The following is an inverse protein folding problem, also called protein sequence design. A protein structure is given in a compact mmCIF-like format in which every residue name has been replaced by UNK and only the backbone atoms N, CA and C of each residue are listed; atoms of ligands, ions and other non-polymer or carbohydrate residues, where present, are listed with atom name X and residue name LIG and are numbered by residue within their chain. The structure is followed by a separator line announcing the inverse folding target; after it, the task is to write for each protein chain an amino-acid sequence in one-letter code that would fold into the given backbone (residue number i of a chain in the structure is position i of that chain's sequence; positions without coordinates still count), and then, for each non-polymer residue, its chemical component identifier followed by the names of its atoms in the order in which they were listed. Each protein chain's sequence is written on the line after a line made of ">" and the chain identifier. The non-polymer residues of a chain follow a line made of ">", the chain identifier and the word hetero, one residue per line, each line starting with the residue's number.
data_IF_239265490542
#
_entry.id   IF_239265490542
#
_cell.length_a   1.000
_cell.length_b   1.000
_cell.length_c   1.000
_cell.angle_alpha   90.00
_cell.angle_beta   90.00
_cell.angle_gamma   90.00
#
_symmetry.space_group_name_H-M   'P 1'
#
loop_
_entity.id
_entity.type
_entity.pdbx_description
1 polymer ?
#
# COMPACT_ATOMS: atom_id res chain seq x y z
N UNK A 1 7.35 5.05 -84.12
CA UNK A 1 7.99 4.52 -83.34
C UNK A 1 9.12 5.22 -82.26
N UNK A 2 10.04 5.91 -82.93
CA UNK A 2 10.98 6.70 -81.99
C UNK A 2 10.23 8.24 -80.97
N UNK A 3 9.63 8.62 -81.93
CA UNK A 3 8.69 10.38 -81.06
C UNK A 3 8.01 10.15 -80.00
N UNK A 4 7.39 8.61 -80.25
CA UNK A 4 6.30 8.00 -79.36
C UNK A 4 6.77 7.79 -77.75
N UNK A 5 8.11 7.68 -78.36
CA UNK A 5 9.07 6.78 -76.92
C UNK A 5 9.37 7.75 -76.23
N UNK A 6 10.02 9.16 -76.86
CA UNK A 6 10.44 10.17 -76.49
C UNK A 6 9.43 10.83 -75.29
N UNK A 7 7.98 10.79 -75.80
CA UNK A 7 6.76 11.59 -74.93
C UNK A 7 6.67 10.51 -74.00
N UNK A 8 6.89 9.57 -73.58
CA UNK A 8 6.63 8.26 -72.76
C UNK A 8 7.56 8.51 -71.73
N UNK A 9 8.79 8.52 -72.45
CA UNK A 9 10.46 9.03 -71.29
C UNK A 9 9.98 10.41 -70.44
N UNK A 10 9.26 11.36 -71.69
CA UNK A 10 8.94 12.51 -70.54
C UNK A 10 8.08 12.40 -69.77
N UNK A 11 6.77 11.53 -69.56
CA UNK A 11 5.72 11.68 -69.33
C UNK A 11 6.54 10.88 -68.02
N UNK A 12 7.18 10.25 -68.02
CA UNK A 12 7.99 9.40 -66.89
C UNK A 12 8.35 9.91 -65.92
N UNK A 13 9.34 10.42 -66.48
CA UNK A 13 10.12 11.91 -65.52
C UNK A 13 9.40 12.74 -64.63
N UNK A 14 7.96 13.33 -65.23
CA UNK A 14 7.36 14.20 -64.59
C UNK A 14 6.54 13.58 -63.67
N UNK A 15 6.23 11.91 -63.66
CA UNK A 15 5.61 11.32 -62.37
C UNK A 15 6.56 11.03 -61.59
N UNK A 16 7.93 10.29 -62.31
CA UNK A 16 9.05 10.32 -60.98
C UNK A 16 9.16 11.25 -60.24
N UNK A 17 9.12 12.51 -61.00
CA UNK A 17 9.37 13.92 -59.99
C UNK A 17 8.23 13.80 -58.67
N UNK A 18 7.17 14.23 -59.65
CA UNK A 18 6.15 14.30 -58.97
C UNK A 18 5.78 12.87 -57.53
N UNK A 19 5.97 11.88 -57.89
CA UNK A 19 6.20 10.74 -57.13
C UNK A 19 7.45 11.02 -55.58
N UNK A 20 8.62 11.65 -56.20
CA UNK A 20 9.51 12.03 -55.04
C UNK A 20 9.21 13.75 -54.61
N UNK A 21 8.65 14.11 -54.88
CA UNK A 21 7.73 15.52 -53.99
C UNK A 21 6.98 15.02 -53.17
N UNK A 22 5.83 14.09 -53.76
CA UNK A 22 5.69 13.37 -53.11
C UNK A 22 5.93 12.91 -51.63
N UNK A 23 6.73 11.60 -51.85
CA UNK A 23 7.53 10.81 -51.14
C UNK A 23 7.82 12.19 -50.10
N UNK A 24 8.98 13.02 -50.49
CA UNK A 24 9.42 13.68 -49.87
C UNK A 24 8.73 14.91 -48.92
N UNK A 25 7.49 15.17 -49.00
CA UNK A 25 6.69 15.73 -48.47
C UNK A 25 5.23 14.83 -47.55
N UNK A 26 5.71 13.20 -47.66
CA UNK A 26 4.75 12.17 -46.74
C UNK A 26 5.94 12.21 -45.91
N UNK A 27 7.16 12.21 -45.94
CA UNK A 27 8.60 11.93 -45.17
C UNK A 27 8.72 13.42 -44.17
N UNK A 28 8.93 14.56 -44.65
CA UNK A 28 8.31 15.76 -43.92
C UNK A 28 6.95 15.95 -42.46
N UNK A 29 5.75 15.22 -43.12
CA UNK A 29 4.96 15.55 -42.16
C UNK A 29 5.40 14.43 -41.37
N UNK A 30 5.48 13.01 -41.72
CA UNK A 30 6.17 12.37 -40.60
C UNK A 30 6.67 12.49 -39.77
N UNK A 31 8.13 13.33 -39.97
CA UNK A 31 9.23 13.63 -39.23
C UNK A 31 8.32 14.69 -38.26
N UNK A 32 7.73 15.95 -38.74
CA UNK A 32 6.70 16.72 -37.92
C UNK A 32 5.91 16.18 -36.84
N UNK A 33 5.16 15.42 -37.36
CA UNK A 33 4.44 14.79 -36.18
C UNK A 33 5.13 13.78 -35.52
N UNK A 34 5.94 13.28 -35.60
CA UNK A 34 6.95 12.59 -35.08
C UNK A 34 7.58 13.52 -33.74
N UNK A 35 7.79 14.88 -34.50
CA UNK A 35 8.78 15.64 -33.23
C UNK A 35 7.30 16.49 -32.16
N UNK A 36 6.03 16.88 -33.26
CA UNK A 36 4.89 16.88 -32.23
C UNK A 36 4.31 16.40 -30.92
N UNK A 37 4.57 14.77 -31.33
CA UNK A 37 4.45 13.87 -30.23
C UNK A 37 5.63 14.10 -29.32
N UNK A 38 7.01 13.64 -29.50
CA UNK A 38 7.90 14.38 -28.74
C UNK A 38 7.80 15.34 -27.97
N UNK A 39 7.55 16.78 -28.54
CA UNK A 39 7.24 18.04 -27.45
C UNK A 39 5.87 17.53 -27.01
N UNK A 40 5.14 17.34 -27.44
CA UNK A 40 3.72 16.78 -26.35
C UNK A 40 4.23 15.75 -25.06
N UNK A 41 4.89 14.60 -25.56
CA UNK A 41 5.55 13.68 -24.60
C UNK A 41 5.95 14.25 -23.60
N UNK A 42 7.12 15.45 -23.36
CA UNK A 42 7.82 16.34 -22.97
C UNK A 42 7.18 17.02 -21.96
N UNK A 43 6.42 17.65 -22.47
CA UNK A 43 5.36 18.54 -22.05
C UNK A 43 4.19 17.95 -20.91
N UNK A 44 3.71 16.58 -21.30
CA UNK A 44 3.08 15.76 -20.19
C UNK A 44 4.06 15.58 -19.42
N UNK A 45 5.00 14.76 -19.17
CA UNK A 45 6.06 14.69 -18.39
C UNK A 45 6.36 15.45 -17.14
N UNK A 46 6.31 17.19 -17.57
CA UNK A 46 6.52 17.86 -16.83
C UNK A 46 5.77 18.26 -15.84
N UNK A 47 4.30 18.35 -16.76
CA UNK A 47 3.30 18.21 -16.20
C UNK A 47 3.03 17.14 -15.05
N UNK A 48 3.35 16.36 -15.59
CA UNK A 48 3.12 15.29 -14.32
C UNK A 48 3.96 15.05 -13.44
N UNK A 49 5.29 15.61 -13.41
CA UNK A 49 5.99 15.54 -12.25
C UNK A 49 5.98 16.98 -11.13
N UNK A 50 5.30 18.12 -11.60
CA UNK A 50 3.95 19.20 -11.14
C UNK A 50 3.54 18.48 -10.45
N UNK A 51 2.67 17.85 -10.69
CA UNK A 51 1.52 17.17 -10.11
C UNK A 51 1.84 16.57 -9.32
N UNK A 52 2.56 15.07 -9.08
CA UNK A 52 3.39 14.58 -8.42
C UNK A 52 3.96 15.52 -6.85
N UNK A 53 4.32 16.66 -7.26
CA UNK A 53 5.15 17.73 -6.04
C UNK A 53 3.58 18.27 -5.47
N UNK A 54 2.34 18.49 -6.15
CA UNK A 54 1.59 18.83 -5.46
C UNK A 54 0.86 18.04 -4.64
N UNK A 55 0.93 16.49 -5.35
CA UNK A 55 0.34 14.99 -4.72
C UNK A 55 0.85 15.01 -3.31
N UNK A 56 2.85 15.32 -3.45
CA UNK A 56 3.06 14.86 -2.18
C UNK A 56 2.81 16.22 -1.12
N UNK A 57 2.75 17.46 -1.17
CA UNK A 57 2.23 18.37 -0.51
C UNK A 57 0.68 18.41 -0.02
N UNK A 58 -0.39 17.80 -0.68
CA UNK A 58 -1.78 16.98 -0.25
C UNK A 58 -1.97 16.53 0.31
N UNK A 59 -0.73 15.15 0.56
CA UNK A 59 -0.46 14.06 1.50
C UNK A 59 0.09 14.49 2.79
N UNK A 60 0.69 16.01 2.53
CA UNK A 60 1.31 16.50 3.99
C UNK A 60 -0.17 16.96 4.93
N UNK A 61 -0.50 17.82 3.98
CA UNK A 61 -1.84 19.06 4.51
C UNK A 61 -2.82 17.41 4.82
N UNK A 62 -3.25 16.84 4.25
CA UNK A 62 -4.39 15.85 4.40
C UNK A 62 -4.05 15.30 5.46
N UNK A 63 -2.95 14.47 6.20
CA UNK A 63 -2.24 13.49 7.13
C UNK A 63 -2.01 14.90 8.18
N UNK A 64 -1.96 15.68 8.31
CA UNK A 64 -1.89 17.08 9.20
C UNK A 64 -3.46 17.82 9.39
N UNK A 65 -4.59 18.01 8.53
CA UNK A 65 -5.82 18.17 8.93
C UNK A 65 -6.37 16.81 9.72
N UNK A 66 -6.29 15.80 9.23
CA UNK A 66 -6.53 14.36 9.83
C UNK A 66 -5.81 14.39 11.36
N UNK A 67 -4.72 14.61 11.83
CA UNK A 67 -3.99 14.88 13.05
C UNK A 67 -5.04 15.95 13.83
N UNK A 68 -5.23 16.72 13.26
CA UNK A 68 -5.73 18.20 14.17
C UNK A 68 -7.17 17.45 14.24
N UNK A 69 -7.50 16.80 13.98
CA UNK A 69 -9.61 16.61 13.16
C UNK A 69 -9.64 15.02 15.02
N UNK A 70 -8.12 14.22 14.74
CA UNK A 70 -8.24 12.96 14.96
C UNK A 70 -7.38 13.65 17.00
N UNK A 71 -6.92 14.60 17.09
CA UNK A 71 -6.19 15.08 18.48
C UNK A 71 -7.62 15.11 19.12
N UNK A 72 -8.81 15.69 18.57
CA UNK A 72 -9.86 15.62 19.68
C UNK A 72 -10.24 14.41 20.93
N UNK A 73 -10.19 13.31 20.10
CA UNK A 73 -10.09 11.87 20.51
C UNK A 73 -9.50 11.27 20.77
N UNK A 74 -8.02 12.03 20.97
CA UNK A 74 -7.08 11.36 21.82
C UNK A 74 -7.21 10.93 23.05
N UNK A 75 -7.04 10.05 23.93
CA UNK A 75 -7.01 9.52 25.34
C UNK A 75 -5.90 9.01 25.69
N UNK A 76 -4.90 10.00 26.20
CA UNK A 76 -3.17 9.34 26.45
C UNK A 76 -4.10 8.61 27.97
N UNK A 77 -3.29 7.83 27.95
CA UNK A 77 -3.28 6.87 29.66
C UNK A 77 -1.79 6.30 29.97
N UNK A 78 -1.86 6.26 30.97
CA UNK A 78 -0.57 6.00 31.94
C UNK A 78 -1.43 4.46 32.44
N UNK A 79 -0.54 3.17 32.23
CA UNK A 79 -1.20 2.31 32.85
C UNK A 79 -0.01 1.57 33.98
N UNK A 80 0.03 2.17 34.80
CA UNK A 80 1.42 1.51 36.11
C UNK A 80 0.96 -0.07 36.49
N UNK A 81 2.39 -0.31 37.60
CA UNK A 81 1.84 -1.45 38.47
C UNK A 81 0.89 -1.59 38.75
N UNK A 82 -0.09 -0.66 39.47
CA UNK A 82 -1.16 -0.51 40.61
C UNK A 82 -2.51 -1.08 39.49
N UNK A 83 -2.44 -0.37 38.25
CA UNK A 83 -3.55 -0.47 36.74
C UNK A 83 -3.64 -1.84 36.27
N UNK A 84 -1.73 -2.46 36.45
CA UNK A 84 -1.83 -4.03 36.00
C UNK A 84 -2.47 -4.99 36.81
N UNK A 85 -2.29 -4.64 38.59
CA UNK A 85 -2.80 -5.52 39.49
C UNK A 85 -4.47 -5.81 39.50
N UNK A 86 -5.06 -4.15 39.49
CA UNK A 86 -6.54 -3.97 39.24
C UNK A 86 -7.31 -4.97 38.04
N UNK A 87 -6.40 -4.86 36.94
CA UNK A 87 -7.14 -5.44 35.77
C UNK A 87 -6.83 -6.59 35.50
N UNK A 88 -6.07 -7.66 36.49
CA UNK A 88 -5.83 -8.94 37.03
C UNK A 88 -6.90 -9.26 37.87
N UNK A 89 -6.86 -8.41 38.99
CA UNK A 89 -7.98 -8.95 40.22
C UNK A 89 -9.30 -9.05 38.87
N UNK A 90 -9.72 -7.64 38.79
CA UNK A 90 -11.28 -7.93 37.42
C UNK A 90 -11.11 -8.96 36.41
N UNK A 91 -10.27 -9.51 35.77
CA UNK A 91 -10.09 -10.79 34.91
C UNK A 91 -10.47 -11.40 35.93
N UNK A 92 -10.39 -12.01 37.39
CA UNK A 92 -10.69 -13.28 38.11
C UNK A 92 -12.51 -12.78 38.38
N UNK A 93 -12.75 -12.12 38.45
CA UNK A 93 -14.79 -11.65 38.49
C UNK A 93 -15.38 -12.19 37.38
N UNK A 94 -14.64 -12.98 36.45
CA UNK A 94 -15.49 -13.30 35.38
C UNK A 94 -15.90 -12.70 34.60
N UNK A 95 -17.18 -12.65 33.55
CA UNK A 95 -17.27 -11.70 32.62
C UNK A 95 -17.50 -10.25 32.85
N UNK A 96 -18.06 -10.57 34.03
CA UNK A 96 -18.39 -8.79 34.63
C UNK A 96 -17.22 -8.07 35.27
N UNK A 97 -16.23 -8.31 35.50
CA UNK A 97 -14.80 -7.97 35.59
C UNK A 97 -13.87 -7.65 34.29
N UNK A 98 -14.11 -8.56 33.21
CA UNK A 98 -13.50 -8.99 32.00
C UNK A 98 -14.32 -7.93 31.26
N UNK A 99 -15.33 -7.25 31.23
CA UNK A 99 -16.20 -6.28 30.46
C UNK A 99 -15.22 -5.10 31.17
N UNK A 100 -15.15 -4.76 32.45
CA UNK A 100 -14.32 -3.57 32.79
C UNK A 100 -13.08 -3.51 32.61
N UNK A 101 -11.87 -4.81 32.47
CA UNK A 101 -10.83 -4.76 31.99
C UNK A 101 -10.87 -4.40 30.08
N UNK A 102 -11.89 -4.17 29.72
CA UNK A 102 -12.48 -4.12 27.72
C UNK A 102 -12.28 -2.35 28.10
N UNK A 103 -13.62 -1.73 28.90
CA UNK A 103 -13.85 -0.80 29.11
C UNK A 103 -13.14 -0.14 29.54
N UNK A 104 -12.03 -0.29 30.34
CA UNK A 104 -10.81 0.44 30.98
C UNK A 104 -9.71 0.69 29.93
N UNK A 105 -9.39 -0.57 29.21
CA UNK A 105 -8.88 -0.47 27.71
C UNK A 105 -8.68 0.80 26.25
N UNK A 106 -10.21 1.10 26.75
CA UNK A 106 -10.85 1.86 25.79
C UNK A 106 -10.72 1.36 24.12
N UNK A 107 -10.64 0.44 24.16
CA UNK A 107 -10.26 -0.30 22.48
C UNK A 107 -11.68 -0.46 21.94
N UNK A 108 -12.33 -0.93 23.10
CA UNK A 108 -14.18 -1.27 22.37
C UNK A 108 -15.26 0.43 21.62
N UNK A 109 -15.41 0.32 20.75
CA UNK A 109 -16.24 1.18 19.74
C UNK A 109 -17.64 1.22 20.28
N UNK A 110 -18.53 -0.20 19.95
CA UNK A 110 -19.87 0.55 20.57
C UNK A 110 -20.41 -0.52 21.33
N UNK A 111 -21.77 -0.39 21.88
CA UNK A 111 -22.95 -1.00 23.09
C UNK A 111 -22.35 -1.30 24.26
N UNK A 112 -21.13 -0.41 24.78
CA UNK A 112 -21.31 -0.11 26.39
C UNK A 112 -20.85 -1.56 27.22
N UNK A 113 -20.90 -1.00 28.29
CA UNK A 113 -20.91 -2.55 29.31
C UNK A 113 -21.67 -3.94 29.17
N UNK A 114 -22.52 -3.72 28.65
CA UNK A 114 -23.70 -4.88 28.63
C UNK A 114 -22.96 -5.75 27.49
N UNK A 115 -22.64 -5.23 26.44
CA UNK A 115 -22.23 -5.76 24.67
C UNK A 115 -20.88 -6.68 25.64
N UNK A 116 -20.15 -5.57 25.97
CA UNK A 116 -18.54 -5.91 26.51
C UNK A 116 -18.70 -7.68 27.22
N UNK A 117 -19.71 -7.46 28.17
CA UNK A 117 -20.09 -8.46 29.19
C UNK A 117 -20.44 -9.68 28.64
N UNK A 118 -21.50 -9.18 27.44
CA UNK A 118 -22.00 -10.49 26.61
C UNK A 118 -20.87 -11.09 25.62
N UNK A 119 -19.87 -10.40 25.13
CA UNK A 119 -18.36 -10.51 24.56
C UNK A 119 -17.73 -11.44 25.63
N UNK A 120 -17.90 -11.09 26.72
CA UNK A 120 -16.50 -11.92 27.56
C UNK A 120 -17.11 -13.41 28.04
N UNK A 121 -18.53 -13.14 28.07
CA UNK A 121 -19.24 -14.91 28.54
C UNK A 121 -18.95 -15.54 27.40
N UNK A 122 -18.99 -15.12 26.03
CA UNK A 122 -18.82 -15.92 24.85
C UNK A 122 -17.46 -16.91 24.85
N UNK A 123 -16.62 -15.99 25.65
CA UNK A 123 -14.95 -16.87 25.80
C UNK A 123 -14.45 -16.99 24.01
N UNK A 124 -13.34 -17.90 23.97
CA UNK A 124 -12.73 -18.83 22.89
C UNK A 124 -13.79 -18.88 21.79
N UNK A 125 -15.18 -17.81 21.63
CA UNK A 125 -15.69 -18.80 20.30
C UNK A 125 -14.66 -17.67 18.90
N UNK A 126 -14.07 -18.92 17.57
CA UNK A 126 -14.26 -17.64 16.64
C UNK A 126 -15.57 -17.06 15.83
N UNK A 127 -16.62 -17.76 16.31
CA UNK A 127 -17.79 -16.92 15.25
C UNK A 127 -18.18 -15.75 16.25
N UNK A 128 -17.46 -15.00 17.05
CA UNK A 128 -17.79 -13.92 17.94
C UNK A 128 -16.55 -12.81 17.52
N UNK A 129 -16.93 -12.06 17.24
CA UNK A 129 -16.07 -10.91 16.88
C UNK A 129 -16.78 -9.88 17.92
N UNK A 130 -15.32 -9.28 18.44
CA UNK A 130 -15.56 -8.48 19.14
C UNK A 130 -15.94 -6.82 18.50
N UNK A 131 -16.49 -5.46 18.96
CA UNK A 131 -16.88 -4.53 18.22
C UNK A 131 -15.19 -3.50 18.54
N UNK A 132 -13.68 -3.93 17.98
CA UNK A 132 -12.82 -3.44 18.30
C UNK A 132 -11.78 -4.12 16.95
N UNK A 133 -11.06 -3.40 17.12
CA UNK A 133 -9.78 -3.12 16.34
C UNK A 133 -8.91 -4.47 16.41
N UNK A 134 -9.46 -5.91 16.46
CA UNK A 134 -9.06 -7.19 17.17
C UNK A 134 -10.35 -8.22 16.39
N UNK A 135 -9.17 -9.33 15.34
CA UNK A 135 -10.06 -10.70 15.12
C UNK A 135 -9.72 -11.36 15.71
N UNK A 136 -10.53 -12.23 16.66
CA UNK A 136 -10.59 -13.38 17.54
C UNK A 136 -10.58 -14.69 16.68
N UNK A 137 -10.97 -14.54 15.31
CA UNK A 137 -10.39 -16.39 14.69
C UNK A 137 -9.05 -15.99 14.87
N UNK A 138 -8.88 -15.12 13.96
CA UNK A 138 -7.17 -14.91 13.44
C UNK A 138 -6.10 -14.87 15.05
N UNK A 139 -6.59 -13.99 15.75
CA UNK A 139 -6.20 -14.45 17.08
C UNK A 139 -5.59 -15.82 17.71
N UNK A 140 -7.19 -16.30 17.79
CA UNK A 140 -7.08 -17.64 18.56
C UNK A 140 -6.35 -18.77 17.76
N UNK A 141 -6.17 -18.35 16.18
CA UNK A 141 -5.36 -19.83 15.11
C UNK A 141 -3.99 -19.60 16.09
N UNK A 142 -2.99 -18.15 15.93
CA UNK A 142 -1.91 -17.99 16.34
C UNK A 142 -2.08 -18.40 18.16
N UNK A 143 -3.30 -18.91 18.32
CA UNK A 143 -2.94 -19.31 20.59
C UNK A 143 -3.94 -20.55 20.49
N UNK A 144 -3.58 -21.80 19.80
CA UNK A 144 -4.02 -23.06 19.91
C UNK A 144 -4.40 -23.33 21.92
N UNK A 145 -3.35 -22.27 22.41
CA UNK A 145 -3.49 -22.60 24.15
C UNK A 145 -4.96 -22.28 25.21
N UNK A 146 -5.62 -21.29 24.52
CA UNK A 146 -6.70 -20.41 24.29
C UNK A 146 -7.94 -21.21 23.81
N UNK A 147 -7.70 -22.29 22.83
CA UNK A 147 -9.14 -23.02 22.74
C UNK A 147 -9.61 -23.95 23.80
N UNK A 148 -11.14 -23.52 23.59
CA UNK A 148 -11.86 -24.49 24.60
C UNK A 148 -11.27 -23.80 25.62
N UNK A 149 -10.74 -22.55 26.11
CA UNK A 149 -10.72 -21.77 27.40
C UNK A 149 -12.10 -21.26 27.37
N UNK A 150 -12.35 -20.97 28.95
CA UNK A 150 -13.51 -19.95 29.06
C UNK A 150 -12.70 -18.55 29.06
N UNK A 151 -11.37 -18.33 28.86
CA UNK A 151 -11.01 -17.14 28.61
C UNK A 151 -11.09 -15.80 27.17
N UNK A 152 -11.64 -14.67 27.51
CA UNK A 152 -12.45 -13.84 26.57
C UNK A 152 -10.80 -13.54 25.77
N UNK A 153 -10.56 -13.60 24.68
CA UNK A 153 -9.23 -13.37 23.54
C UNK A 153 -8.84 -12.32 23.52
N UNK A 154 -9.75 -11.12 23.43
CA UNK A 154 -9.50 -9.52 23.37
C UNK A 154 -8.69 -9.49 25.15
N UNK A 155 -9.25 -10.35 26.24
CA UNK A 155 -8.75 -9.68 27.53
C UNK A 155 -7.97 -10.47 27.36
N UNK A 156 -7.59 -11.35 27.16
CA UNK A 156 -6.27 -12.23 26.80
C UNK A 156 -4.92 -11.03 26.36
N UNK A 157 -5.36 -10.85 25.02
CA UNK A 157 -4.20 -9.69 24.60
C UNK A 157 -4.36 -8.53 25.47
N UNK A 158 -5.15 -7.85 25.97
CA UNK A 158 -5.14 -6.75 26.77
C UNK A 158 -4.17 -7.15 28.25
N UNK A 159 -4.23 -8.21 28.52
CA UNK A 159 -3.57 -8.91 29.88
C UNK A 159 -1.97 -9.16 29.78
N UNK A 160 -1.98 -10.09 28.55
CA UNK A 160 -0.76 -11.00 28.17
C UNK A 160 -0.42 -10.25 26.51
N UNK A 161 -1.35 -10.80 25.78
CA UNK A 161 -0.75 -10.97 23.99
C UNK A 161 0.08 -9.81 23.84
N UNK A 162 -0.76 -8.28 24.12
CA UNK A 162 0.14 -7.52 23.52
C UNK A 162 1.64 -7.73 24.14
N UNK A 163 1.93 -7.29 25.61
CA UNK A 163 3.37 -7.79 25.99
C UNK A 163 4.12 -8.90 25.51
N UNK A 164 3.69 -9.42 24.87
CA UNK A 164 4.25 -10.86 24.35
C UNK A 164 4.33 -10.61 22.28
N UNK A 165 4.44 -9.72 22.24
CA UNK A 165 4.00 -9.02 20.67
C UNK A 165 3.43 -9.38 19.76
N UNK A 166 2.01 -10.07 20.35
CA UNK A 166 1.38 -11.19 19.78
C UNK A 166 0.53 -9.75 19.30
N UNK A 167 0.00 -9.61 17.70
CA UNK A 167 -0.52 -9.02 16.91
C UNK A 167 -2.05 -9.43 17.46
N UNK A 168 -3.26 -8.11 17.00
CA UNK A 168 -4.63 -8.41 17.46
C UNK A 168 -5.60 -8.77 15.86
N UNK A 169 -5.20 -8.18 15.25
CA UNK A 169 -5.90 -8.04 13.18
C UNK A 169 -4.39 -8.55 12.70
N UNK A 170 -5.00 -9.20 11.48
CA UNK A 170 -4.17 -8.71 9.96
C UNK A 170 -3.42 -7.68 9.76
N UNK A 171 -4.12 -6.62 9.89
CA UNK A 171 -4.06 -5.12 9.80
C UNK A 171 -2.80 -4.34 10.94
N UNK A 172 -2.54 -5.09 11.60
CA UNK A 172 -1.97 -4.30 12.62
C UNK A 172 -0.95 -5.33 13.60
N UNK A 173 0.10 -5.21 13.01
CA UNK A 173 1.35 -5.69 13.61
C UNK A 173 2.14 -5.20 14.55
N UNK A 174 1.89 -6.06 15.66
CA UNK A 174 2.48 -5.38 17.26
C UNK A 174 4.17 -4.92 17.46
N UNK A 175 4.89 -5.58 16.61
CA UNK A 175 6.13 -6.02 16.49
C UNK A 175 6.79 -4.55 16.24
N UNK A 176 6.04 -4.83 14.70
CA UNK A 176 6.36 -3.35 13.10
C UNK A 176 6.00 -1.80 14.29
N UNK A 177 4.46 -1.90 15.09
CA UNK A 177 4.31 -0.33 15.91
C UNK A 177 5.05 -0.28 16.92
N UNK A 178 5.47 -1.21 17.56
CA UNK A 178 6.19 -1.26 18.39
C UNK A 178 7.52 -0.24 18.39
N UNK A 179 7.97 -1.05 17.36
CA UNK A 179 9.99 -0.75 16.92
C UNK A 179 9.62 0.79 16.55
N UNK A 180 8.80 1.46 16.29
CA UNK A 180 8.49 2.78 15.59
C UNK A 180 7.72 3.54 17.43
N UNK A 181 7.35 2.78 18.03
CA UNK A 181 6.55 3.95 19.30
C UNK A 181 7.38 3.15 20.66
N UNK A 182 8.22 2.73 20.72
CA UNK A 182 8.58 1.99 22.30
C UNK A 182 9.25 3.07 23.31
N UNK A 183 9.61 3.65 23.27
CA UNK A 183 9.41 5.00 24.31
C UNK A 183 8.11 5.48 25.07
N UNK A 184 6.97 5.58 23.75
CA UNK A 184 5.89 5.77 24.50
C UNK A 184 4.95 4.66 25.40
N UNK A 185 5.11 3.28 24.47
CA UNK A 185 4.65 2.41 25.10
C UNK A 185 5.41 2.00 26.57
N UNK A 186 6.55 1.75 26.55
CA UNK A 186 7.24 2.15 28.19
C UNK A 186 6.92 3.23 28.88
N UNK A 187 6.80 4.05 28.62
CA UNK A 187 6.77 5.23 29.43
C UNK A 187 4.58 5.00 30.17
N UNK A 188 4.00 4.85 28.98
CA UNK A 188 3.03 4.51 29.09
C UNK A 188 2.25 3.20 29.83
N UNK A 189 3.51 2.27 29.54
CA UNK A 189 2.54 0.61 29.99
C UNK A 189 1.43 0.34 29.42
N UNK A 190 1.24 0.78 27.94
CA UNK A 190 -0.01 0.55 26.85
C UNK A 190 0.62 -0.43 26.30
N UNK A 191 -0.54 -1.85 25.51
CA UNK A 191 -0.60 -2.61 24.92
C UNK A 191 -0.46 -1.45 23.25
N UNK A 192 0.50 -2.47 22.31
CA UNK A 192 0.15 -2.04 21.04
C UNK A 192 -0.88 -1.32 20.41
N UNK A 193 -2.01 -1.93 20.73
CA UNK A 193 -3.00 -1.48 20.27
C UNK A 193 -4.35 -0.74 21.29
N UNK A 194 -4.05 -0.73 22.43
CA UNK A 194 -4.11 0.51 23.47
C UNK A 194 -3.73 1.87 23.15
N UNK A 195 -2.69 2.02 22.94
CA UNK A 195 -1.61 2.86 22.39
C UNK A 195 -2.33 3.92 21.14
N UNK A 196 -2.21 2.82 19.85
CA UNK A 196 -2.85 2.74 18.82
C UNK A 196 -3.91 3.47 18.61
N UNK A 197 -5.07 2.96 19.18
CA UNK A 197 -6.49 3.45 19.35
C UNK A 197 -6.54 5.03 20.35
N UNK A 198 -5.65 4.92 21.17
CA UNK A 198 -5.43 6.40 21.41
C UNK A 198 -5.01 7.45 21.27
N UNK A 199 -3.99 7.29 20.63
CA UNK A 199 -3.21 8.28 20.28
C UNK A 199 -2.66 7.96 19.59
N UNK A 200 -1.98 6.97 19.00
CA UNK A 200 -1.45 6.69 17.76
C UNK A 200 -1.68 6.99 16.45
N UNK A 201 -2.83 6.77 15.83
CA UNK A 201 -3.47 6.56 15.02
C UNK A 201 -3.68 8.14 14.49
N UNK A 202 -4.32 8.62 15.89
CA UNK A 202 -4.35 10.14 15.39
C UNK A 202 -3.19 10.94 15.57
N UNK A 203 -1.95 10.35 15.82
CA UNK A 203 -0.18 10.72 15.31
C UNK A 203 0.17 10.54 13.81
N UNK A 204 -0.98 9.85 13.21
CA UNK A 204 -0.61 9.13 12.01
C UNK A 204 0.72 8.18 12.02
N UNK A 205 0.34 7.20 13.40
CA UNK A 205 1.65 6.20 13.14
C UNK A 205 0.56 5.32 12.16
N UNK A 206 1.78 4.21 11.13
CA UNK A 206 1.62 2.92 10.71
C UNK A 206 1.13 2.12 11.26
N UNK A 207 -0.60 1.19 11.52
CA UNK A 207 0.06 0.12 12.39
C UNK A 207 -0.05 -1.15 11.90
N UNK A 208 0.95 -0.95 10.75
CA UNK A 208 1.36 -2.20 9.71
C UNK A 208 2.25 -1.85 8.57
N UNK A 209 3.21 -2.45 8.10
CA UNK A 209 3.98 -1.78 6.94
C UNK A 209 2.99 -1.86 5.81
N UNK A 210 1.81 -2.81 5.93
CA UNK A 210 1.32 -2.28 4.59
C UNK A 210 -0.36 -1.51 4.54
N UNK A 211 -0.29 -0.69 5.52
CA UNK A 211 -0.85 -0.08 5.67
C UNK A 211 -0.67 1.66 6.23
N UNK A 212 -0.50 2.67 5.28
CA UNK A 212 0.05 3.90 5.32
C UNK A 212 -1.18 4.45 5.49
N UNK A 213 -1.20 5.20 6.87
CA UNK A 213 -2.17 6.10 7.12
C UNK A 213 -2.32 7.72 6.27
N UNK A 214 -1.15 7.97 5.94
CA UNK A 214 -0.91 9.51 5.24
C UNK A 214 -1.07 9.08 3.94
N UNK A 215 -1.06 7.90 3.64
CA UNK A 215 -1.36 7.22 2.17
C UNK A 215 -2.78 7.44 2.20
N UNK A 216 -3.52 6.23 2.65
CA UNK A 216 -5.06 6.38 2.75
C UNK A 216 -5.98 7.42 3.26
N UNK A 217 -5.41 8.20 4.00
CA UNK A 217 -6.09 9.72 4.81
C UNK A 217 -6.26 10.85 3.32
N UNK A 218 -5.87 10.53 2.63
CA UNK A 218 -5.65 11.85 0.96
C UNK A 218 -6.65 11.24 -0.02
N UNK A 219 -6.85 9.69 0.36
CA UNK A 219 -8.00 9.55 -0.31
C UNK A 219 -9.24 9.36 0.33
N UNK A 220 -9.24 9.55 1.69
CA UNK A 220 -10.74 9.75 2.22
C UNK A 220 -10.65 11.16 2.86
N UNK A 221 -11.24 11.81 2.05
CA UNK A 221 -11.72 13.35 2.98
C UNK A 221 -12.66 13.45 4.05
N UNK A 222 -13.79 12.18 4.04
CA UNK A 222 -14.68 12.21 5.21
C UNK A 222 -13.65 11.43 6.41
N UNK A 223 -12.71 10.48 6.12
CA UNK A 223 -11.78 9.85 7.35
C UNK A 223 -11.15 11.78 8.15
N UNK A 224 -10.44 12.47 7.45
CA UNK A 224 -10.30 13.75 8.15
C UNK A 224 -11.49 14.42 8.56
N UNK A 225 -12.54 14.67 7.97
CA UNK A 225 -13.66 15.38 8.88
C UNK A 225 -13.73 14.57 9.98
N UNK A 226 -14.37 13.06 9.85
CA UNK A 226 -14.37 12.45 11.33
C UNK A 226 -13.55 12.48 12.51
N UNK A 227 -11.73 12.35 11.89
CA UNK A 227 -11.25 12.09 12.72
C UNK A 227 -11.20 10.49 13.69
N UNK A 228 -11.83 9.64 12.59
CA UNK A 228 -12.12 8.32 13.13
C UNK A 228 -10.91 7.19 12.84
N UNK A 229 -10.89 6.20 13.72
CA UNK A 229 -9.62 5.34 13.21
C UNK A 229 -9.71 4.84 11.80
N UNK A 230 -8.29 4.81 11.57
CA UNK A 230 -7.83 4.81 9.93
C UNK A 230 -8.22 3.37 9.35
N UNK A 231 -8.10 2.16 10.06
CA UNK A 231 -8.10 1.30 10.12
C UNK A 231 -9.35 0.71 10.12
N UNK A 232 -10.40 0.53 11.36
CA UNK A 232 -11.64 0.61 11.00
C UNK A 232 -12.60 1.40 9.51
N UNK A 233 -12.19 2.13 9.58
CA UNK A 233 -12.59 3.25 8.14
C UNK A 233 -12.30 2.32 6.79
N UNK A 234 -11.33 1.77 7.14
CA UNK A 234 -10.96 1.08 5.44
C UNK A 234 -11.87 -0.23 5.62
N UNK A 235 -11.83 -0.57 6.84
CA UNK A 235 -12.54 -2.04 7.19
C UNK A 235 -14.11 -2.25 6.85
N UNK A 236 -14.60 -0.91 7.15
CA UNK A 236 -16.31 -0.53 7.31
C UNK A 236 -16.85 -0.18 5.57
N UNK A 237 -15.94 0.66 5.32
CA UNK A 237 -16.13 1.44 3.86
C UNK A 237 -15.12 1.72 2.88
N UNK A 238 -13.81 2.18 3.49
CA UNK A 238 -12.80 2.37 1.86
C UNK A 238 -12.48 0.99 1.16
N UNK A 239 -12.68 -0.42 2.08
CA UNK A 239 -12.01 -0.83 0.85
C UNK A 239 -12.99 -1.35 -0.21
N UNK A 240 -14.56 -1.01 0.14
CA UNK A 240 -15.90 -1.15 -0.84
C UNK A 240 -15.76 -0.15 -1.68
N UNK A 241 -15.17 0.75 -1.30
CA UNK A 241 -14.70 2.21 -1.96
C UNK A 241 -14.03 2.04 -3.46
N UNK A 242 -12.70 0.78 -3.24
CA UNK A 242 -11.50 0.58 -4.18
C UNK A 242 -10.23 1.40 -3.29
N UNK A 243 -10.42 2.23 -2.24
CA UNK A 243 -9.16 2.54 -1.53
C UNK A 243 -7.93 1.48 -1.72
N UNK A 244 -7.11 2.46 -1.56
CA UNK A 244 -5.62 1.30 -1.55
C UNK A 244 -4.92 2.10 -0.43
N UNK A 245 -4.98 1.16 0.56
CA UNK A 245 -4.60 1.03 1.72
C UNK A 245 -2.71 1.57 1.74
N UNK A 246 -1.98 1.26 0.92
CA UNK A 246 -0.28 1.44 0.81
C UNK A 246 -0.21 1.75 -1.00
N UNK A 247 0.66 2.40 -1.01
CA UNK A 247 1.04 2.34 -2.87
C UNK A 247 1.42 1.27 -3.33
N UNK A 248 2.49 0.36 -2.55
CA UNK A 248 2.39 -1.08 -3.09
C UNK A 248 1.01 -1.67 -2.88
N UNK A 249 0.17 -1.87 -2.54
CA UNK A 249 -1.08 -1.87 -2.61
C UNK A 249 -1.89 -1.81 -3.59
N UNK A 250 -2.14 -2.05 -5.00
CA UNK A 250 -3.30 -1.77 -5.40
C UNK A 250 -4.68 -2.57 -5.92
N UNK A 251 -5.61 -1.99 -4.80
CA UNK A 251 -6.72 -2.82 -4.23
C UNK A 251 -7.71 -2.99 -5.69
N UNK A 252 -7.71 -2.16 -7.00
CA UNK A 252 -7.87 -2.92 -8.89
C UNK A 252 -7.50 -3.83 -8.74
N UNK A 253 -6.19 -4.05 -8.57
CA UNK A 253 -5.61 -4.78 -9.70
C UNK A 253 -5.53 -5.97 -8.67
N UNK A 254 -5.42 -6.32 -7.81
CA UNK A 254 -5.57 -7.59 -6.44
C UNK A 254 -6.83 -8.01 -6.46
N UNK A 255 -7.76 -7.10 -6.93
CA UNK A 255 -9.18 -7.60 -6.83
C UNK A 255 -9.70 -7.84 -8.20
N UNK A 256 -8.69 -7.56 -9.40
CA UNK A 256 -9.03 -8.40 -10.50
C UNK A 256 -8.49 -10.05 -10.66
N UNK A 257 -7.71 -10.51 -9.26
CA UNK A 257 -7.27 -11.70 -9.42
C UNK A 257 -7.70 -12.08 -8.26
N UNK A 258 -8.46 -11.76 -7.32
CA UNK A 258 -8.44 -12.56 -5.84
C UNK A 258 -10.30 -13.10 -6.10
N UNK A 259 -10.75 -14.34 -5.65
CA UNK A 259 -11.73 -14.64 -5.72
C UNK A 259 -13.12 -13.44 -4.99
N UNK A 260 -14.42 -13.21 -5.73
CA UNK A 260 -15.13 -12.70 -5.13
C UNK A 260 -15.12 -12.89 -3.85
N UNK A 261 -14.94 -12.55 -2.49
CA UNK A 261 -15.03 -12.39 -0.84
C UNK A 261 -15.49 -11.25 -0.33
N UNK A 262 -16.21 -11.12 0.45
CA UNK A 262 -16.84 -10.43 1.43
C UNK A 262 -16.06 -10.25 2.61
N UNK A 263 -14.59 -10.05 2.48
CA UNK A 263 -13.26 -9.79 2.88
C UNK A 263 -12.44 -8.60 2.29
N UNK A 264 -11.95 -7.99 3.64
CA UNK A 264 -11.87 -6.64 3.10
C UNK A 264 -10.18 -6.83 2.20
N UNK A 265 -9.65 -6.43 0.86
CA UNK A 265 -8.39 -7.18 -0.08
C UNK A 265 -6.98 -6.88 0.42
N UNK A 266 -6.45 -6.03 1.45
CA UNK A 266 -5.35 -6.26 1.86
C UNK A 266 -5.52 -7.02 2.93
N UNK A 267 -6.86 -7.59 3.84
CA UNK A 267 -6.60 -8.40 4.95
C UNK A 267 -6.69 -10.11 4.05
N UNK A 268 -7.45 -10.59 2.73
CA UNK A 268 -7.57 -11.00 2.44
C UNK A 268 -5.77 -11.66 1.99
N UNK A 269 -5.43 -11.10 1.37
CA UNK A 269 -4.07 -10.30 0.51
C UNK A 269 -2.57 -11.43 1.81
N UNK A 270 -2.89 -10.91 3.77
CA UNK A 270 -2.25 -11.54 4.66
C UNK A 270 -2.48 -12.82 4.85
N UNK A 271 -3.80 -12.79 4.80
CA UNK A 271 -4.46 -14.24 5.04
C UNK A 271 -4.46 -15.44 4.07
N UNK A 272 -4.15 -15.26 3.20
CA UNK A 272 -4.30 -16.12 2.30
C UNK A 272 -3.88 -15.76 0.62
N UNK A 273 -3.55 -14.71 0.40
CA UNK A 273 -3.47 -14.35 -1.17
C UNK A 273 -1.99 -14.16 -1.52
N UNK A 274 -1.04 -14.20 -0.31
CA UNK A 274 0.16 -13.96 -0.23
C UNK A 274 1.02 -15.67 -0.68
N UNK A 275 0.64 -16.23 0.26
CA UNK A 275 0.38 -17.94 0.32
C UNK A 275 0.25 -18.88 -1.12
N UNK A 276 -1.11 -17.89 -1.25
CA UNK A 276 -1.24 -18.44 -3.38
C UNK A 276 -0.66 -17.76 -4.42
N UNK A 277 0.42 -16.84 -3.87
CA UNK A 277 0.98 -16.13 -4.85
C UNK A 277 0.42 -14.97 -5.90
N UNK A 278 -0.38 -14.84 -4.91
CA UNK A 278 -1.42 -13.33 -5.80
C UNK A 278 -0.65 -12.03 -5.45
N UNK A 279 -0.21 -11.22 -6.96
CA UNK A 279 0.63 -9.84 -6.71
C UNK A 279 -0.45 -9.20 -6.32
N UNK A 280 -0.06 -8.49 -5.46
CA UNK A 280 -0.93 -7.34 -4.47
C UNK A 280 -0.77 -5.88 -5.74
N UNK A 281 0.48 -5.88 -6.27
CA UNK A 281 0.84 -4.91 -7.30
C UNK A 281 1.30 -5.45 -8.35
N UNK A 282 1.35 -4.85 -9.46
CA UNK A 282 1.96 -5.20 -10.79
C UNK A 282 3.43 -5.23 -10.56
N UNK A 283 4.13 -4.29 -10.01
CA UNK A 283 5.50 -4.36 -9.51
C UNK A 283 5.93 -5.11 -8.67
N UNK A 284 5.26 -5.72 -8.01
CA UNK A 284 5.33 -6.74 -6.58
C UNK A 284 5.01 -7.95 -7.09
N UNK A 285 5.96 -9.06 -6.77
CA UNK A 285 5.88 -10.69 -7.29
C UNK A 285 6.57 -10.89 -6.30
N UNK A 286 5.97 -11.51 -5.47
CA UNK A 286 5.66 -12.66 -4.19
C UNK A 286 6.67 -14.01 -4.36
N UNK A 287 6.55 -14.13 -5.48
CA UNK A 287 6.80 -15.87 -5.54
C UNK A 287 8.05 -15.32 -6.62
N UNK A 288 8.44 -14.47 -7.30
CA UNK A 288 9.70 -14.41 -7.83
C UNK A 288 10.41 -13.57 -6.26
N UNK A 289 10.44 -12.90 -5.78
CA UNK A 289 10.71 -12.33 -4.64
C UNK A 289 11.15 -13.40 -3.62
N UNK A 290 10.61 -14.42 -3.19
CA UNK A 290 10.67 -15.33 -2.45
C UNK A 290 12.29 -16.43 -3.38
N UNK A 291 11.90 -16.57 -4.33
CA UNK A 291 12.53 -17.33 -5.13
C UNK A 291 14.06 -16.65 -5.47
N UNK A 292 13.95 -15.22 -5.17
CA UNK A 292 15.40 -14.56 -5.45
C UNK A 292 15.96 -14.18 -3.76
N UNK A 293 15.05 -13.93 -2.64
CA UNK A 293 15.75 -13.88 -1.23
C UNK A 293 15.41 -15.21 -0.41
N UNK A 294 16.38 -15.61 -0.13
CA UNK A 294 15.86 -16.59 0.24
C UNK A 294 16.45 -16.51 2.18
N UNK A 295 16.77 -15.25 2.36
CA UNK A 295 16.60 -15.22 4.00
C UNK A 295 15.18 -14.65 4.45
N UNK A 296 14.31 -14.01 3.26
CA UNK A 296 12.77 -13.75 3.66
C UNK A 296 12.05 -15.52 3.78
N UNK A 297 12.90 -16.54 2.97
CA UNK A 297 11.77 -17.70 2.98
C UNK A 297 12.29 -18.32 4.67
N UNK A 298 13.60 -18.23 4.83
CA UNK A 298 14.32 -18.69 6.03
C UNK A 298 13.59 -18.19 7.10
N UNK A 299 13.46 -16.79 7.39
CA UNK A 299 12.59 -16.35 8.29
C UNK A 299 11.30 -16.35 8.17
N UNK A 300 10.89 -16.92 7.81
CA UNK A 300 8.87 -17.11 7.31
C UNK A 300 8.05 -15.30 7.17
N UNK A 301 8.70 -14.42 6.85
CA UNK A 301 8.58 -13.47 6.73
C UNK A 301 7.30 -13.46 4.92
N UNK A 302 6.65 -12.44 5.55
CA UNK A 302 5.38 -11.69 4.19
C UNK A 302 6.49 -11.33 3.11
N UNK A 303 6.18 -12.12 1.73
CA UNK A 303 7.05 -11.02 0.90
C UNK A 303 6.90 -9.46 0.88
N UNK A 304 5.67 -8.80 0.50
CA UNK A 304 5.68 -7.29 0.79
C UNK A 304 6.13 -6.59 1.38
N UNK A 305 5.44 -7.14 2.55
CA UNK A 305 5.79 -6.84 4.44
C UNK A 305 7.46 -6.65 4.62
N UNK A 306 8.08 -7.50 4.16
CA UNK A 306 9.61 -7.50 4.56
C UNK A 306 9.54 -6.60 3.33
N UNK A 307 9.94 -6.60 2.02
CA UNK A 307 10.29 -5.31 1.14
C UNK A 307 9.80 -4.20 1.70
N UNK A 308 8.70 -3.80 2.06
CA UNK A 308 8.37 -2.37 3.12
C UNK A 308 9.34 -2.06 3.78
N UNK A 309 9.65 -3.26 4.83
CA UNK A 309 10.01 -2.62 6.26
C UNK A 309 11.18 -2.35 5.93
N UNK A 310 11.97 -3.62 5.08
CA UNK A 310 13.60 -3.42 4.92
C UNK A 310 14.40 -3.53 3.60
N UNK A 311 13.15 -4.43 3.03
CA UNK A 311 13.97 -4.85 1.17
C UNK A 311 14.11 -3.45 0.17
N UNK A 312 13.07 -2.93 0.52
CA UNK A 312 13.17 -1.45 -0.18
C UNK A 312 14.31 -0.90 -0.24
N UNK A 313 14.58 -0.26 1.32
CA UNK A 313 15.60 -0.05 1.62
C UNK A 313 17.11 -0.23 1.37
N UNK A 314 16.94 -1.81 1.68
CA UNK A 314 18.28 -2.18 1.29
C UNK A 314 19.20 -2.39 -0.41
N UNK A 315 17.64 -1.76 -1.25
CA UNK A 315 18.14 -2.22 -2.71
C UNK A 315 17.68 -3.04 -3.45
N UNK A 316 16.80 -3.70 -3.09
CA UNK A 316 15.79 -5.40 -3.40
C UNK A 316 15.46 -5.22 -4.24
N UNK A 317 15.06 -5.84 -5.77
CA UNK A 317 14.80 -5.87 -6.60
C UNK A 317 13.15 -6.68 -6.44
N UNK A 318 11.86 -6.05 -6.40
CA UNK A 318 10.06 -6.21 -5.66
C UNK A 318 9.66 -7.32 -6.94
N UNK A 319 10.22 -7.25 -8.32
CA UNK A 319 9.85 -8.22 -9.28
C UNK A 319 10.44 -8.09 -10.53
N UNK A 320 10.31 -8.91 -11.52
CA UNK A 320 11.58 -8.63 -12.90
C UNK A 320 10.95 -7.48 -13.12
N UNK A 321 9.73 -6.58 -13.21
CA UNK A 321 9.77 -5.66 -13.80
C UNK A 321 10.18 -4.20 -12.98
N UNK A 322 11.08 -4.32 -12.31
CA UNK A 322 11.55 -3.25 -10.97
C UNK A 322 13.34 -3.43 -10.82
N UNK A 323 13.75 -2.68 -11.77
CA UNK A 323 15.43 -3.02 -11.49
C UNK A 323 16.01 -1.85 -10.25
N UNK A 324 15.74 -1.63 -8.91
CA UNK A 324 16.03 -0.95 -8.12
C UNK A 324 17.55 -0.29 -8.07
N UNK A 325 18.84 -1.25 -8.54
CA UNK A 325 19.98 -0.12 -8.49
C UNK A 325 20.07 0.14 -9.86
N UNK A 326 19.35 0.32 -10.82
CA UNK A 326 19.15 1.11 -12.17
C UNK A 326 18.67 2.61 -11.68
N UNK A 327 17.12 2.54 -10.80
CA UNK A 327 16.24 3.25 -10.47
C UNK A 327 16.99 4.19 -9.44
N UNK A 328 17.71 3.77 -8.11
CA UNK A 328 18.16 4.40 -7.70
C UNK A 328 19.56 5.40 -8.12
N UNK A 329 20.44 4.86 -9.12
CA UNK A 329 21.35 5.94 -10.08
C UNK A 329 20.70 6.56 -10.87
N UNK A 330 19.57 6.53 -11.67
CA UNK A 330 18.50 7.31 -12.41
C UNK A 330 18.38 8.69 -11.91
N UNK A 331 18.01 8.39 -10.04
CA UNK A 331 17.41 9.10 -9.42
C UNK A 331 18.64 10.19 -8.79
N UNK A 332 19.76 9.52 -8.39
CA UNK A 332 20.45 9.87 -7.52
C UNK A 332 21.04 10.41 -6.46
N UNK A 333 20.60 11.99 -6.06
CA UNK A 333 20.85 12.63 -5.10
C UNK A 333 19.13 13.27 -5.16
N UNK A 334 18.52 13.01 -5.74
CA UNK A 334 16.77 13.24 -5.46
C UNK A 334 16.25 12.11 -4.74
N UNK A 335 16.52 11.16 -4.82
CA UNK A 335 16.58 10.21 -3.61
C UNK A 335 17.02 10.45 -2.44
N UNK A 336 15.63 10.77 -1.29
CA UNK A 336 16.48 10.58 0.02
C UNK A 336 16.71 9.20 0.37
N UNK A 337 18.05 9.31 1.35
CA UNK A 337 18.74 8.01 1.96
C UNK A 337 17.48 7.20 2.47
N UNK A 338 17.67 5.74 2.28
CA UNK A 338 17.13 4.91 3.14
C UNK A 338 15.26 4.73 2.70
N UNK A 339 14.99 6.02 1.55
CA UNK A 339 13.24 5.93 1.10
C UNK A 339 13.41 4.67 -0.06
N UNK A 340 12.47 3.77 0.58
CA UNK A 340 12.21 2.81 -0.84
C UNK A 340 11.78 2.95 -2.47
N UNK A 341 12.63 2.25 -3.25
CA UNK A 341 13.00 3.29 -4.36
C UNK A 341 11.42 2.97 -4.60
N UNK A 342 10.72 1.90 -4.73
CA UNK A 342 9.48 1.35 -5.61
C UNK A 342 8.47 2.61 -5.21
N UNK A 343 8.53 3.11 -3.77
CA UNK A 343 7.63 4.05 -3.39
C UNK A 343 7.87 5.40 -4.18
N UNK A 344 9.09 5.18 -3.90
CA UNK A 344 9.35 6.73 -4.38
C UNK A 344 9.09 6.97 -5.84
N UNK A 345 9.21 5.63 -7.03
CA UNK A 345 9.11 5.28 -8.13
C UNK A 345 7.37 6.09 -8.27
N UNK A 346 6.36 5.18 -7.80
CA UNK A 346 4.78 5.34 -7.61
C UNK A 346 4.89 6.60 -7.14
N UNK A 347 5.54 7.38 -6.29
CA UNK A 347 5.12 8.52 -5.82
C UNK A 347 5.21 9.74 -6.70
N UNK A 348 5.99 9.31 -7.64
CA UNK A 348 6.34 10.51 -8.59
C UNK A 348 7.01 10.95 -8.91
N UNK A 349 8.65 9.63 -8.40
CA UNK A 349 9.65 9.90 -9.12
C UNK A 349 9.95 8.99 -10.41
N UNK A 350 9.13 7.93 -11.14
CA UNK A 350 8.62 7.89 -12.21
C UNK A 350 8.70 8.98 -13.76
N UNK A 351 8.40 10.10 -12.86
CA UNK A 351 8.20 11.07 -14.14
C UNK A 351 9.07 11.72 -14.40
N UNK A 352 10.42 11.60 -13.66
CA UNK A 352 11.99 12.67 -13.25
C UNK A 352 12.96 11.81 -14.34
N UNK A 353 12.76 10.41 -14.69
CA UNK A 353 13.36 9.72 -15.40
C UNK A 353 12.81 9.52 -16.53
N UNK A 354 13.94 9.39 -17.43
CA UNK A 354 13.48 9.35 -19.63
C UNK A 354 13.00 8.27 -19.66
N UNK A 355 14.15 6.86 -19.20
CA UNK A 355 14.31 5.19 -19.72
C UNK A 355 14.17 4.59 -18.30
N UNK A 356 12.71 4.39 -17.48
CA UNK A 356 12.84 3.52 -16.19
C UNK A 356 13.02 1.96 -16.72
N UNK A 357 13.52 1.46 -18.16
CA UNK A 357 13.50 0.09 -18.19
C UNK A 357 14.59 0.17 -19.79
N UNK A 358 15.63 -0.24 -20.10
CA UNK A 358 16.33 -0.36 -21.76
C UNK A 358 14.92 -0.95 -22.66
N UNK A 359 15.17 -0.03 -23.44
CA UNK A 359 14.85 0.41 -24.69
C UNK A 359 12.96 0.69 -24.16
N UNK A 360 12.83 0.77 -23.05
CA UNK A 360 11.52 1.53 -22.74
C UNK A 360 11.16 2.96 -21.83
N UNK A 361 11.41 3.91 -22.60
CA UNK A 361 11.19 5.20 -23.11
C UNK A 361 10.05 5.65 -22.08
N UNK A 362 10.12 6.96 -21.04
CA UNK A 362 8.85 7.72 -20.65
C UNK A 362 8.03 8.48 -21.58
N UNK A 363 9.12 8.69 -22.66
CA UNK A 363 8.69 9.28 -23.96
C UNK A 363 7.56 8.35 -24.69
N UNK A 364 7.99 7.40 -24.96
CA UNK A 364 6.91 6.71 -25.64
C UNK A 364 5.91 5.67 -24.80
N UNK A 365 5.58 5.83 -23.73
CA UNK A 365 5.01 5.61 -23.03
C UNK A 365 3.53 6.61 -23.27
N UNK A 366 4.38 7.77 -22.92
CA UNK A 366 3.28 9.43 -22.75
C UNK A 366 2.89 9.42 -24.27
N UNK A 367 3.17 9.16 -25.58
CA UNK A 367 2.85 9.00 -26.45
C UNK A 367 2.08 8.03 -27.02
N UNK A 368 1.69 6.76 -26.20
CA UNK A 368 1.34 5.73 -26.91
C UNK A 368 -0.51 5.54 -25.62
N UNK A 369 -0.20 5.91 -23.89
CA UNK A 369 -0.83 5.63 -23.34
C UNK A 369 -1.22 6.90 -22.30
N UNK A 370 -0.98 7.97 -22.34
CA UNK A 370 -1.17 9.44 -21.85
C UNK A 370 -2.54 9.54 -21.15
N UNK A 371 -3.61 8.77 -21.51
CA UNK A 371 -4.61 8.85 -20.86
C UNK A 371 -4.43 8.00 -19.47
N UNK A 372 -3.80 6.87 -19.27
CA UNK A 372 -3.41 6.00 -18.54
C UNK A 372 -2.24 6.98 -17.38
N UNK A 373 -1.74 7.78 -17.91
CA UNK A 373 -0.34 8.52 -17.76
C UNK A 373 -1.03 9.83 -16.49
N UNK A 374 -2.23 9.97 -17.30
CA UNK A 374 -3.18 11.09 -16.64
C UNK A 374 -4.28 10.43 -15.47
N UNK A 375 -4.66 9.22 -15.52
CA UNK A 375 -5.02 8.21 -14.04
C UNK A 375 -3.59 8.16 -13.35
N UNK A 376 -2.35 8.56 -13.23
CA UNK A 376 -1.73 8.02 -12.34
C UNK A 376 -0.86 7.07 -12.31
N UNK A 377 -0.79 6.07 -13.75
CA UNK A 377 -0.64 4.93 -14.01
C UNK A 377 0.87 4.90 -14.34
N UNK A 378 1.89 4.44 -13.85
CA UNK A 378 3.23 4.74 -14.43
C UNK A 378 3.68 4.04 -15.30
N UNK A 379 4.73 4.40 -16.48
CA UNK A 379 5.46 3.31 -17.09
C UNK A 379 5.51 2.20 -17.20
N UNK A 380 6.15 1.49 -15.99
CA UNK A 380 6.89 0.23 -15.41
C UNK A 380 5.31 -0.60 -15.20
N UNK A 381 3.82 -0.04 -14.32
CA UNK A 381 2.99 -0.59 -14.38
C UNK A 381 1.97 -1.21 -15.52
N UNK A 382 2.07 0.37 -16.37
CA UNK A 382 1.74 -0.29 -17.85
C UNK A 382 2.28 -1.50 -18.24
N UNK A 383 3.53 -1.74 -18.70
CA UNK A 383 4.17 -2.69 -19.29
C UNK A 383 3.89 -3.80 -18.24
N UNK A 384 3.69 -3.99 -17.27
CA UNK A 384 3.86 -5.24 -16.44
C UNK A 384 2.69 -5.54 -16.28
N UNK A 385 1.28 -4.82 -16.46
CA UNK A 385 -0.24 -5.43 -16.54
C UNK A 385 -0.55 -5.51 -17.74
N UNK A 386 0.57 -5.74 -19.11
CA UNK A 386 0.31 -6.39 -20.13
C UNK A 386 1.20 -7.22 -20.71
N UNK A 387 1.80 -7.70 -19.27
CA UNK A 387 3.14 -8.89 -19.93
C UNK A 387 4.02 -8.58 -20.68
N UNK A 388 4.35 -7.93 -21.70
CA UNK A 388 5.22 -7.10 -22.83
C UNK A 388 6.25 -8.09 -22.46
N UNK A 389 6.47 -9.47 -23.06
CA UNK A 389 7.73 -9.98 -23.17
C UNK A 389 9.28 -9.83 -22.42
N UNK A 390 9.62 -9.92 -21.29
CA UNK A 390 10.85 -9.53 -20.66
C UNK A 390 11.84 -10.85 -21.62
N UNK A 391 13.09 -10.53 -22.26
CA UNK A 391 14.05 -10.67 -22.01
C UNK A 391 14.58 -10.80 -20.55
N UNK A 392 14.94 -12.11 -19.25
CA UNK A 392 14.95 -11.25 -18.56
C UNK A 392 16.62 -10.77 -18.81
N UNK A 393 16.97 -9.69 -17.14
CA UNK A 393 18.30 -9.09 -17.31
C UNK A 393 19.11 -10.09 -16.79
N UNK A 394 20.27 -10.32 -17.60
CA UNK A 394 21.11 -11.25 -17.42
C UNK A 394 21.95 -11.12 -16.33
#
# INVERSE_FOLDING_TARGET
>A
MAADNVDLVGKLEVLARRYGAARGAFQRAEVDEALSRTRLGVALADALRARADVEREAREIALTGYRVTAARFMRPRRRNRVARLIDRGLDMLRSCGRALVIARSGVWETGGLRAMAAYARRGADPAVQPAALFDQAWYLKGRPDLAGSRASPLVHYLLHGGAEGASPHPLFDSEFYAGHSAAELAAGGLTPLEHFIRVGAAQGRDPHPLFSIEHYVRQAPDLIASGSDPVTHYLQTGWRRGLSPHPLFAADFYGAQAPAADIAPLVHYLTTGAAAGLKPHPLFDPDWYRGQYQDVVDGGFEPLSHYVASGGAEGRHPSPWFDAARYITLRGGDLAPGRNPLVDYLQGGAWSIGEPWPGKTTTAFLASASDLAVSGMTPLEHWARRGELQTPSA
#
